data_IF_355187609411
#
_entry.id   IF_355187609411
#
_cell.length_a   1.000
_cell.length_b   1.000
_cell.length_c   1.000
_cell.angle_alpha   90.00
_cell.angle_beta   90.00
_cell.angle_gamma   90.00
#
_symmetry.space_group_name_H-M   'P 1'
#
loop_
_entity.id
_entity.type
_entity.pdbx_description
1 polymer ?
#
# COMPACT_ATOMS: atom_id res chain seq x y z
N UNK A 1 33.97 11.22 -22.47
CA UNK A 1 32.85 12.55 -22.68
C UNK A 1 32.10 11.36 -23.36
N UNK A 2 31.60 10.76 -24.20
CA UNK A 2 30.52 9.37 -25.21
C UNK A 2 30.15 9.05 -24.23
N UNK A 3 30.86 8.32 -22.96
CA UNK A 3 30.21 7.43 -21.62
C UNK A 3 29.52 8.44 -21.18
N UNK A 4 29.84 9.21 -20.81
CA UNK A 4 29.15 10.25 -19.69
C UNK A 4 27.86 10.84 -20.09
N UNK A 5 27.80 11.13 -21.55
CA UNK A 5 26.93 12.06 -22.06
C UNK A 5 25.84 10.93 -22.13
N UNK A 6 25.58 9.32 -22.43
CA UNK A 6 25.06 8.56 -22.59
C UNK A 6 24.60 7.81 -21.31
N UNK A 7 25.43 8.35 -20.18
CA UNK A 7 24.91 7.62 -18.74
C UNK A 7 23.65 8.52 -18.33
N UNK A 8 24.22 10.08 -18.62
CA UNK A 8 23.34 11.34 -18.37
C UNK A 8 21.96 11.22 -18.86
N UNK A 9 22.01 11.04 -20.15
CA UNK A 9 20.62 10.75 -21.29
C UNK A 9 19.91 9.57 -20.48
N UNK A 10 20.53 8.74 -20.06
CA UNK A 10 19.93 7.75 -19.46
C UNK A 10 19.32 7.71 -18.41
N UNK A 11 19.55 8.42 -17.57
CA UNK A 11 19.42 9.16 -16.34
C UNK A 11 18.30 9.98 -16.14
N UNK A 12 17.83 10.63 -17.36
CA UNK A 12 16.97 11.74 -17.83
C UNK A 12 16.08 11.26 -18.20
N UNK A 13 16.24 10.18 -19.42
CA UNK A 13 14.98 9.19 -20.02
C UNK A 13 14.13 8.43 -18.70
N UNK A 14 14.85 7.28 -17.50
CA UNK A 14 14.41 7.26 -16.27
C UNK A 14 13.51 8.58 -15.63
N UNK A 15 13.88 9.82 -14.87
CA UNK A 15 13.52 10.53 -14.35
C UNK A 15 12.30 11.09 -14.97
N UNK A 16 12.44 11.32 -16.37
CA UNK A 16 11.29 11.70 -17.18
C UNK A 16 9.75 10.22 -17.04
N UNK A 17 10.03 9.12 -17.85
CA UNK A 17 9.46 8.47 -17.61
C UNK A 17 8.98 8.43 -16.29
N UNK A 18 9.52 8.13 -15.17
CA UNK A 18 8.98 8.13 -13.51
C UNK A 18 8.08 9.35 -13.62
N UNK A 19 8.41 10.51 -13.79
CA UNK A 19 7.58 11.98 -13.40
C UNK A 19 6.08 11.85 -14.31
N UNK A 20 6.24 10.89 -15.59
CA UNK A 20 4.83 10.44 -16.63
C UNK A 20 4.36 9.57 -15.90
N UNK A 21 4.43 8.56 -15.17
CA UNK A 21 3.82 7.27 -14.48
C UNK A 21 3.28 8.43 -12.60
N UNK A 22 4.03 9.13 -12.06
CA UNK A 22 3.69 9.75 -10.93
C UNK A 22 1.81 11.07 -11.67
N UNK A 23 2.57 11.22 -12.70
CA UNK A 23 1.54 12.49 -13.44
C UNK A 23 -0.12 11.65 -14.02
N UNK A 24 0.12 10.89 -14.30
CA UNK A 24 -0.55 9.89 -15.21
C UNK A 24 -1.71 9.63 -13.66
N UNK A 25 -0.95 8.78 -12.60
CA UNK A 25 -1.54 8.55 -11.30
C UNK A 25 -2.47 9.19 -10.67
N UNK A 26 -2.00 10.69 -10.23
CA UNK A 26 -2.36 12.03 -9.83
C UNK A 26 -3.34 12.35 -11.01
N UNK A 27 -3.60 12.44 -12.29
CA UNK A 27 -4.62 12.62 -12.88
C UNK A 27 -5.84 11.56 -13.12
N UNK A 28 -5.26 10.49 -12.93
CA UNK A 28 -6.68 9.14 -12.92
C UNK A 28 -7.78 9.96 -12.34
N UNK A 29 -9.07 9.62 -12.64
CA UNK A 29 -9.90 9.62 -11.81
C UNK A 29 -10.36 9.18 -10.72
N UNK A 30 -9.79 7.41 -10.79
CA UNK A 30 -10.13 5.96 -10.18
C UNK A 30 -9.23 6.65 -8.82
N UNK A 31 -8.23 7.32 -9.09
CA UNK A 31 -7.09 7.66 -7.88
C UNK A 31 -8.34 8.57 -6.62
N UNK A 32 -8.06 9.56 -7.36
CA UNK A 32 -9.10 10.21 -6.55
C UNK A 32 -10.19 9.62 -6.12
N UNK A 33 -10.96 9.28 -7.09
CA UNK A 33 -12.53 8.48 -6.50
C UNK A 33 -12.01 7.50 -5.10
N UNK A 34 -11.01 6.79 -5.33
CA UNK A 34 -10.56 5.84 -4.02
C UNK A 34 -9.74 6.53 -3.19
N UNK A 35 -9.27 7.45 -3.40
CA UNK A 35 -8.21 8.16 -2.09
C UNK A 35 -9.47 8.80 -1.28
N UNK A 36 -10.61 9.71 -1.94
CA UNK A 36 -11.93 10.32 -1.08
C UNK A 36 -12.70 9.46 -0.51
N UNK A 37 -13.18 8.24 -1.04
CA UNK A 37 -14.22 7.49 -0.42
C UNK A 37 -13.15 6.39 0.53
N UNK A 38 -12.15 6.32 0.84
CA UNK A 38 -11.20 5.56 1.56
C UNK A 38 -10.89 6.39 3.20
N UNK A 39 -10.58 7.63 2.57
CA UNK A 39 -10.31 8.66 3.70
C UNK A 39 -11.56 9.11 4.43
N UNK A 40 -12.97 9.15 3.73
CA UNK A 40 -13.99 9.23 4.26
C UNK A 40 -14.34 8.26 5.80
N UNK A 41 -14.23 7.51 4.81
CA UNK A 41 -14.74 5.43 5.64
C UNK A 41 -14.17 5.52 7.11
N UNK A 42 -12.43 6.18 6.28
CA UNK A 42 -11.77 6.25 7.25
C UNK A 42 -11.87 6.87 8.81
N UNK A 43 -12.31 7.80 8.88
CA UNK A 43 -12.61 9.08 9.35
C UNK A 43 -13.71 8.93 9.96
N UNK A 44 -14.89 7.61 9.42
CA UNK A 44 -15.73 7.22 10.55
C UNK A 44 -16.08 6.15 11.09
N UNK A 45 -15.04 5.20 10.92
CA UNK A 45 -14.65 4.16 11.91
C UNK A 45 -14.83 4.36 13.20
N UNK A 46 -13.78 4.94 13.80
CA UNK A 46 -13.44 5.97 15.05
C UNK A 46 -14.83 7.06 15.48
N UNK A 47 -15.84 7.15 14.89
CA UNK A 47 -16.34 8.17 15.35
C UNK A 47 -17.56 7.66 16.18
N UNK A 48 -17.86 5.94 16.06
CA UNK A 48 -18.92 5.16 16.51
C UNK A 48 -18.67 4.61 18.15
N UNK A 49 -17.07 4.52 18.18
CA UNK A 49 -16.74 3.89 19.88
C UNK A 49 -16.41 5.35 20.70
N UNK A 50 -17.23 5.52 21.02
CA UNK A 50 -17.30 6.62 22.42
C UNK A 50 -16.84 5.80 23.67
N UNK A 51 -15.40 6.64 23.85
CA UNK A 51 -15.14 6.53 25.11
C UNK A 51 -13.43 7.46 25.61
N UNK A 52 -13.84 7.46 26.74
CA UNK A 52 -12.35 8.37 27.22
C UNK A 52 -10.69 7.58 27.13
N UNK A 53 -10.62 7.79 25.63
CA UNK A 53 -9.18 7.14 25.13
C UNK A 53 -8.16 8.27 25.11
N UNK A 54 -7.05 8.23 25.08
CA UNK A 54 -5.96 8.78 25.20
C UNK A 54 -5.44 9.10 23.90
N UNK A 55 -4.67 9.75 23.96
CA UNK A 55 -4.52 10.57 22.44
C UNK A 55 -3.37 9.47 21.77
N UNK A 56 -2.37 8.73 22.91
CA UNK A 56 -2.10 8.05 22.12
C UNK A 56 -2.27 6.78 21.47
N UNK A 57 -3.69 6.21 22.89
CA UNK A 57 -4.37 5.16 21.99
C UNK A 57 -5.27 5.47 20.97
N UNK A 58 -5.67 6.60 20.66
CA UNK A 58 -6.44 7.12 19.33
C UNK A 58 -5.29 7.16 18.20
N UNK A 59 -4.39 7.02 18.07
CA UNK A 59 -3.16 6.82 16.81
C UNK A 59 -3.09 5.45 16.65
N UNK A 60 -2.95 4.30 17.76
CA UNK A 60 -2.96 3.04 17.70
C UNK A 60 -4.49 2.36 16.97
N UNK A 61 -5.97 3.05 17.14
CA UNK A 61 -6.90 2.56 16.97
C UNK A 61 -7.20 3.07 15.40
N UNK A 62 -6.80 4.76 15.09
CA UNK A 62 -7.05 5.31 13.42
C UNK A 62 -5.76 3.84 12.84
N UNK A 63 -4.71 3.87 12.99
CA UNK A 63 -4.16 2.76 12.12
C UNK A 63 -4.24 1.43 12.32
N UNK A 64 -5.08 1.09 13.04
CA UNK A 64 -5.29 -0.50 13.51
C UNK A 64 -6.10 -0.51 12.48
N UNK A 65 -7.54 0.46 12.26
CA UNK A 65 -8.98 0.65 10.71
C UNK A 65 -8.22 0.94 9.79
N UNK A 66 -7.12 1.26 9.51
CA UNK A 66 -6.48 1.16 8.23
C UNK A 66 -6.01 -0.40 7.69
N UNK A 67 -5.59 -1.68 8.68
CA UNK A 67 -6.18 -2.49 7.67
C UNK A 67 -7.30 -2.98 7.63
N UNK A 68 -8.57 -2.33 7.38
CA UNK A 68 -9.79 -2.78 7.33
C UNK A 68 -9.86 -2.01 5.63
N UNK A 69 -9.62 -1.26 5.74
CA UNK A 69 -9.29 0.04 4.29
C UNK A 69 -8.09 -0.47 2.96
N UNK A 70 -7.03 -1.77 3.61
CA UNK A 70 -6.21 -2.15 2.53
C UNK A 70 -7.15 -2.80 1.26
N UNK A 71 -8.25 -2.80 1.11
CA UNK A 71 -9.51 -2.90 0.40
C UNK A 71 -9.16 -2.08 -0.95
N UNK A 72 -9.14 -0.68 -0.55
CA UNK A 72 -8.68 0.85 -1.38
C UNK A 72 -7.43 0.55 -2.28
N UNK A 73 -6.18 0.56 -1.35
CA UNK A 73 -5.36 -0.03 -2.39
C UNK A 73 -4.98 -1.31 -3.17
N UNK A 74 -5.20 -2.07 -2.88
CA UNK A 74 -5.92 -3.41 -3.81
C UNK A 74 -6.54 -2.98 -4.82
N UNK A 75 -7.51 -2.33 -4.84
CA UNK A 75 -8.53 -1.55 -6.33
C UNK A 75 -8.04 -1.05 -6.53
N UNK A 76 -6.83 0.11 -6.63
CA UNK A 76 -6.19 0.90 -7.15
C UNK A 76 -4.74 0.24 -7.94
N UNK A 77 -4.55 -0.80 -7.20
CA UNK A 77 -3.43 -1.63 -8.20
C UNK A 77 -3.97 -2.49 -9.45
N UNK A 78 -5.02 -3.09 -9.25
CA UNK A 78 -5.84 -3.83 -10.48
C UNK A 78 -6.40 -2.79 -11.21
N UNK A 79 -6.76 -1.48 -10.56
CA UNK A 79 -7.22 -0.57 -11.88
C UNK A 79 -5.85 0.04 -12.98
N UNK A 80 -4.76 0.24 -12.12
CA UNK A 80 -3.64 1.34 -12.66
C UNK A 80 -2.94 0.11 -13.56
N UNK A 81 -2.56 -1.13 -12.76
CA UNK A 81 -2.02 -2.14 -13.95
C UNK A 81 -3.13 -2.42 -15.23
N UNK A 82 -4.34 -2.73 -14.58
CA UNK A 82 -5.56 -2.97 -15.35
C UNK A 82 -5.81 -2.60 -16.90
N UNK A 83 -5.94 -0.92 -16.66
CA UNK A 83 -5.72 -0.36 -17.48
C UNK A 83 -4.98 -0.22 -18.39
N UNK A 84 -3.56 0.09 -18.22
CA UNK A 84 -2.64 0.14 -19.10
C UNK A 84 -2.16 -1.13 -19.93
N UNK A 85 -3.08 -2.58 -19.24
CA UNK A 85 -2.95 -3.70 -20.22
C UNK A 85 -4.21 -3.52 -21.53
N UNK A 86 -5.64 -2.84 -21.08
CA UNK A 86 -6.46 -2.32 -21.83
C UNK A 86 -6.04 -1.40 -23.49
N UNK A 87 -5.18 -0.32 -22.50
CA UNK A 87 -5.15 0.75 -23.21
C UNK A 87 -3.74 0.46 -23.76
N UNK A 88 -2.91 -0.83 -24.22
CA UNK A 88 -1.66 -0.91 -24.42
C UNK A 88 -0.77 -0.14 -23.93
N UNK A 89 -0.67 0.96 -23.21
CA UNK A 89 0.44 1.82 -22.80
C UNK A 89 1.69 1.43 -22.34
N UNK A 90 1.37 0.11 -21.83
CA UNK A 90 2.66 -0.54 -21.48
C UNK A 90 3.17 -0.89 -23.08
N UNK A 91 2.93 -1.87 -23.87
CA UNK A 91 3.64 -2.12 -25.32
C UNK A 91 3.57 -0.69 -25.87
N UNK A 92 3.33 0.70 -26.05
CA UNK A 92 3.61 1.85 -26.52
C UNK A 92 5.15 2.02 -26.11
N UNK A 93 4.95 2.20 -24.39
CA UNK A 93 6.40 2.42 -23.90
C UNK A 93 7.78 1.60 -24.12
N UNK A 94 6.93 0.03 -24.52
CA UNK A 94 8.51 -0.63 -24.66
C UNK A 94 8.52 -0.64 -26.50
N UNK A 95 7.75 -0.35 -26.75
CA UNK A 95 7.81 0.02 -28.81
C UNK A 95 8.69 1.86 -28.21
N UNK A 96 8.56 2.62 -27.83
CA UNK A 96 9.13 3.62 -27.80
C UNK A 96 10.69 3.24 -27.42
N UNK A 97 10.76 2.28 -27.09
CA UNK A 97 12.54 1.98 -27.17
C UNK A 97 12.82 1.64 -25.35
N UNK A 98 12.04 1.91 -24.91
CA UNK A 98 12.49 1.93 -23.60
C UNK A 98 12.27 0.33 -22.96
N UNK A 99 13.46 -0.09 -21.78
CA UNK A 99 13.34 -1.55 -21.57
C UNK A 99 12.28 -1.41 -20.31
N UNK A 100 12.30 -3.40 -20.92
CA UNK A 100 11.08 -3.48 -19.98
C UNK A 100 11.12 -3.53 -18.62
N UNK A 101 12.47 -3.22 -18.25
CA UNK A 101 12.75 -3.13 -16.47
C UNK A 101 12.47 -2.14 -15.86
N UNK A 102 12.94 -1.11 -16.37
CA UNK A 102 12.93 0.73 -16.37
C UNK A 102 11.37 0.63 -16.27
N UNK A 103 10.84 0.56 -17.35
CA UNK A 103 9.19 0.68 -16.92
C UNK A 103 8.25 0.21 -16.23
N UNK A 104 8.93 -1.15 -16.03
CA UNK A 104 8.06 -1.97 -14.92
C UNK A 104 8.35 -1.07 -13.22
N UNK A 105 9.95 -0.85 -13.24
CA UNK A 105 10.43 0.06 -11.84
C UNK A 105 9.61 1.40 -12.12
N UNK A 106 9.42 1.94 -12.34
CA UNK A 106 9.05 3.45 -12.62
C UNK A 106 7.76 2.98 -12.50
N UNK A 107 6.91 2.12 -12.84
CA UNK A 107 4.97 2.52 -12.46
C UNK A 107 5.28 1.85 -11.07
N UNK A 108 5.58 0.65 -10.97
CA UNK A 108 5.32 0.21 -9.35
C UNK A 108 5.85 1.02 -8.45
N UNK A 109 7.22 2.15 -8.59
CA UNK A 109 7.19 3.06 -7.72
C UNK A 109 6.55 4.29 -7.46
N UNK A 110 5.78 4.84 -8.99
CA UNK A 110 4.85 5.34 -8.57
C UNK A 110 3.44 5.18 -8.07
N UNK A 111 3.21 3.72 -8.53
CA UNK A 111 1.71 3.13 -7.71
C UNK A 111 2.16 3.14 -6.50
N UNK A 112 3.12 2.50 -5.42
CA UNK A 112 3.53 2.60 -4.23
C UNK A 112 3.84 3.96 -3.51
N UNK A 113 4.01 4.63 -3.96
CA UNK A 113 3.85 6.28 -4.16
C UNK A 113 2.27 6.54 -3.54
N UNK A 114 1.43 5.97 -4.38
CA UNK A 114 -0.04 6.11 -4.09
C UNK A 114 -0.88 5.11 -3.27
N UNK A 115 -0.26 4.39 -3.53
CA UNK A 115 -1.34 3.13 -1.91
C UNK A 115 -0.53 3.85 -0.66
N UNK A 116 0.48 4.71 -0.62
CA UNK A 116 1.09 5.29 0.51
C UNK A 116 0.09 6.31 0.87
N UNK A 117 -0.65 7.36 -0.10
CA UNK A 117 -0.97 8.39 0.00
C UNK A 117 -2.18 7.71 0.56
N UNK A 118 -2.92 7.02 -0.20
CA UNK A 118 -4.62 6.47 0.22
C UNK A 118 -4.64 5.45 1.49
N UNK A 119 -3.56 5.32 1.60
CA UNK A 119 -3.26 4.25 2.81
C UNK A 119 -2.84 5.19 4.48
N UNK A 120 -1.84 6.00 4.40
CA UNK A 120 -1.42 7.26 5.20
C UNK A 120 -2.75 8.21 5.91
N UNK A 121 -3.56 8.91 4.58
CA UNK A 121 -4.33 9.88 4.40
C UNK A 121 -5.39 9.28 5.75
N UNK A 122 -6.16 8.39 5.84
CA UNK A 122 -7.19 7.77 6.35
C UNK A 122 -6.65 8.20 7.69
N UNK A 123 -5.46 7.87 8.42
CA UNK A 123 -5.18 7.58 10.54
C UNK A 123 -4.88 8.84 10.59
N UNK A 124 -3.96 9.84 9.35
CA UNK A 124 -3.61 11.07 9.58
C UNK A 124 -5.24 12.08 9.62
N UNK A 125 -5.88 12.04 9.18
CA UNK A 125 -6.87 13.25 8.59
C UNK A 125 -7.56 12.15 10.17
N UNK A 126 -8.22 11.28 10.54
CA UNK A 126 -8.70 10.68 11.70
C UNK A 126 -7.99 11.40 12.68
N UNK A 127 -6.64 11.29 13.03
CA UNK A 127 -6.39 12.04 14.10
C UNK A 127 -6.71 13.38 14.05
N UNK A 128 -6.79 14.08 13.04
CA UNK A 128 -6.98 15.36 13.55
C UNK A 128 -8.15 16.14 13.52
N UNK A 129 -9.17 14.82 12.98
CA UNK A 129 -10.49 15.21 13.43
C UNK A 129 -10.80 14.82 14.65
N UNK A 130 -10.56 13.77 15.23
CA UNK A 130 -10.60 13.70 16.78
C UNK A 130 -9.79 14.76 17.27
N UNK A 131 -8.55 15.38 17.34
CA UNK A 131 -8.15 16.52 17.80
C UNK A 131 -8.95 17.88 17.99
N UNK A 132 -9.54 17.79 16.53
CA UNK A 132 -10.55 19.15 16.10
C UNK A 132 -11.75 18.96 17.34
N UNK A 133 -12.13 17.61 17.78
CA UNK A 133 -13.59 17.28 18.07
C UNK A 133 -13.13 17.31 19.91
N UNK A 134 -11.89 18.15 20.38
CA UNK A 134 -11.85 17.73 21.79
C UNK A 134 -12.05 15.96 22.60
N UNK A 135 -11.93 15.11 21.63
CA UNK A 135 -12.17 13.76 22.13
C UNK A 135 -10.80 12.93 23.08
N UNK A 136 -10.36 13.80 23.76
CA UNK A 136 -9.34 12.80 24.65
C UNK A 136 -9.34 13.23 25.76
N UNK A 137 -9.05 12.42 26.60
CA UNK A 137 -8.56 12.57 28.37
C UNK A 137 -7.29 12.90 28.67
N UNK A 138 -6.82 12.80 27.56
CA UNK A 138 -4.92 13.61 28.04
C UNK A 138 -4.32 13.66 26.64
N UNK A 139 -2.88 14.89 26.96
CA UNK A 139 -2.41 14.79 25.51
C UNK A 139 -1.53 14.82 25.59
N UNK A 140 -0.68 13.46 25.86
CA UNK A 140 0.79 12.96 26.02
C UNK A 140 0.87 12.44 24.57
N UNK A 141 1.01 12.82 23.50
CA UNK A 141 1.77 12.27 22.36
C UNK A 141 2.93 12.39 22.25
N UNK A 142 3.89 13.25 23.17
CA UNK A 142 5.48 13.44 22.80
C UNK A 142 6.23 11.93 23.66
N UNK A 143 5.67 11.98 24.40
CA UNK A 143 6.53 10.64 24.98
C UNK A 143 6.64 9.47 24.50
N UNK A 144 6.47 9.45 23.72
CA UNK A 144 6.37 7.75 22.65
C UNK A 144 6.38 8.28 21.07
N UNK A 145 7.18 9.41 21.22
CA UNK A 145 7.75 9.55 19.65
C UNK A 145 8.36 8.99 18.68
N UNK A 146 9.14 8.39 19.11
CA UNK A 146 10.06 7.12 18.16
C UNK A 146 9.27 5.62 18.12
N UNK A 147 8.16 5.31 18.76
CA UNK A 147 7.01 4.48 18.60
C UNK A 147 5.93 4.41 17.47
N UNK A 148 5.67 6.00 17.38
CA UNK A 148 4.82 6.58 16.49
C UNK A 148 5.99 6.94 15.24
N UNK A 149 6.42 7.32 15.05
CA UNK A 149 7.64 6.78 13.76
C UNK A 149 7.66 5.66 13.14
N UNK A 150 8.46 5.01 13.74
CA UNK A 150 8.27 3.44 13.38
C UNK A 150 6.57 2.39 13.42
N UNK A 151 6.02 3.18 13.75
CA UNK A 151 4.81 2.59 13.43
C UNK A 151 4.00 3.33 12.18
N UNK A 152 4.16 4.06 11.92
CA UNK A 152 4.50 4.68 10.26
C UNK A 152 5.06 4.56 9.35
N UNK A 153 6.26 4.10 9.56
CA UNK A 153 7.32 3.81 8.59
C UNK A 153 6.52 1.69 8.14
N UNK A 154 6.06 1.07 9.11
CA UNK A 154 6.27 -0.02 9.23
C UNK A 154 4.81 -0.32 8.65
N UNK A 155 4.13 0.32 9.17
CA UNK A 155 2.53 0.36 8.32
C UNK A 155 2.55 1.06 6.99
N UNK A 156 3.05 2.16 7.00
CA UNK A 156 3.90 1.79 4.87
C UNK A 156 4.12 0.88 4.20
N UNK A 157 5.21 0.47 4.77
CA UNK A 157 5.86 -0.70 3.84
C UNK A 157 4.85 -2.06 4.33
N UNK A 158 4.08 -2.44 5.19
CA UNK A 158 3.35 -3.70 4.94
C UNK A 158 2.10 -3.44 4.00
N UNK A 159 1.66 -2.39 3.88
CA UNK A 159 0.45 -1.50 2.83
C UNK A 159 1.14 -1.67 1.47
N UNK A 160 2.30 -1.70 1.51
CA UNK A 160 2.98 -2.05 -0.01
C UNK A 160 3.30 -2.94 -0.35
N UNK A 161 3.42 -4.09 1.04
CA UNK A 161 3.95 -5.23 0.66
C UNK A 161 2.14 -6.09 0.19
N UNK A 162 1.02 -5.79 0.61
CA UNK A 162 -0.10 -6.26 0.65
C UNK A 162 -0.60 -5.54 -0.89
N UNK A 163 -0.34 -4.58 -0.86
CA UNK A 163 -0.58 -4.06 -2.55
C UNK A 163 0.31 -4.63 -3.75
N UNK A 164 1.82 -5.07 -3.12
CA UNK A 164 2.19 -5.66 -4.24
C UNK A 164 1.77 -7.45 -4.55
N UNK A 165 0.77 -8.37 -3.96
CA UNK A 165 -0.01 -9.18 -3.86
C UNK A 165 -1.00 -8.84 -4.88
N UNK A 166 -1.68 -7.71 -5.00
CA UNK A 166 -2.93 -7.43 -5.71
C UNK A 166 -1.94 -6.90 -7.20
N UNK A 167 -0.93 -6.59 -7.70
CA UNK A 167 -0.04 -5.95 -8.76
C UNK A 167 0.34 -7.50 -9.06
N UNK A 168 0.67 -8.38 -8.39
CA UNK A 168 1.40 -10.04 -9.39
C UNK A 168 -0.21 -10.89 -9.61
N UNK A 169 -1.45 -10.82 -8.93
CA UNK A 169 -2.42 -11.08 -9.45
C UNK A 169 -3.08 -10.01 -10.80
N UNK A 170 -2.91 -8.96 -11.05
CA UNK A 170 -2.90 -8.24 -11.88
C UNK A 170 -2.46 -8.70 -13.70
N UNK A 171 -0.77 -8.92 -13.13
CA UNK A 171 0.21 -9.57 -14.01
C UNK A 171 -0.44 -10.86 -14.88
N UNK A 172 -0.58 -11.57 -13.86
CA UNK A 172 -1.62 -13.14 -14.25
C UNK A 172 -2.54 -12.91 -15.01
N UNK A 173 -3.96 -12.10 -14.65
CA UNK A 173 -5.02 -12.30 -15.04
C UNK A 173 -4.80 -10.80 -16.67
N UNK A 174 -4.24 -9.99 -16.16
CA UNK A 174 -4.23 -8.77 -17.52
C UNK A 174 -5.78 -8.54 -17.60
N UNK A 175 -6.64 -8.41 -16.58
CA UNK A 175 -8.03 -7.86 -16.66
C UNK A 175 -7.98 -7.10 -15.55
N UNK A 176 -9.11 -6.69 -15.77
CA UNK A 176 -9.05 -5.76 -14.29
C UNK A 176 -10.44 -6.50 -13.75
N UNK A 177 -11.30 -6.85 -13.86
CA UNK A 177 -12.59 -7.36 -12.97
C UNK A 177 -12.16 -8.83 -12.61
N UNK A 178 -11.27 -9.43 -13.38
CA UNK A 178 -10.68 -10.87 -12.85
C UNK A 178 -9.44 -10.19 -11.72
N UNK A 179 -8.76 -9.35 -11.72
CA UNK A 179 -7.58 -9.07 -10.99
C UNK A 179 -8.36 -8.24 -9.48
N UNK A 180 -8.97 -7.58 -9.85
CA UNK A 180 -10.09 -7.25 -8.68
C UNK A 180 -10.75 -7.80 -8.20
N UNK A 181 -11.71 -8.90 -8.55
CA UNK A 181 -11.91 -10.10 -8.09
C UNK A 181 -11.35 -11.02 -7.20
N UNK A 182 -10.25 -11.26 -7.74
CA UNK A 182 -9.46 -12.26 -6.96
C UNK A 182 -8.51 -11.65 -6.12
N UNK A 183 -7.99 -10.45 -6.29
CA UNK A 183 -7.45 -9.35 -5.19
C UNK A 183 -7.98 -9.35 -3.87
N UNK A 184 -9.42 -9.23 -4.08
CA UNK A 184 -10.34 -8.50 -3.01
C UNK A 184 -10.40 -9.93 -2.61
N UNK A 185 -10.73 -11.19 -2.84
CA UNK A 185 -10.72 -12.74 -2.47
C UNK A 185 -10.14 -12.92 -1.36
N UNK A 186 -8.60 -12.65 -1.94
CA UNK A 186 -7.54 -12.89 -1.74
C UNK A 186 -7.21 -12.10 0.03
N UNK A 187 -7.67 -11.09 -0.34
CA UNK A 187 -7.61 -9.88 1.09
C UNK A 187 -8.92 -10.11 2.05
N UNK A 188 -10.11 -11.11 1.77
CA UNK A 188 -10.58 -11.04 2.21
C UNK A 188 -10.60 -12.47 3.10
N UNK A 189 -10.24 -13.35 2.65
CA UNK A 189 -9.77 -14.80 3.32
C UNK A 189 -8.77 -14.10 4.46
N UNK A 190 -7.85 -13.60 3.91
CA UNK A 190 -6.58 -13.21 5.09
C UNK A 190 -7.51 -12.58 6.12
N UNK A 191 -8.29 -11.80 5.67
CA UNK A 191 -9.30 -11.05 7.23
C UNK A 191 -9.84 -11.73 7.98
N UNK A 192 -10.64 -12.43 7.41
CA UNK A 192 -11.00 -14.03 8.18
C UNK A 192 -10.51 -15.15 8.35
N UNK A 193 -9.26 -15.56 8.16
CA UNK A 193 -8.47 -16.04 8.91
C UNK A 193 -8.11 -15.83 9.95
N UNK A 194 -7.34 -13.89 10.24
CA UNK A 194 -6.91 -13.37 11.27
C UNK A 194 -7.98 -13.28 12.22
N UNK A 195 -9.40 -13.09 11.74
CA UNK A 195 -10.44 -12.94 12.71
C UNK A 195 -11.31 -14.33 13.28
N UNK A 196 -11.08 -15.22 12.70
CA UNK A 196 -10.94 -16.97 13.42
C UNK A 196 -10.62 -17.23 14.42
N UNK A 197 -8.98 -16.70 14.27
CA UNK A 197 -7.80 -17.14 15.09
C UNK A 197 -8.07 -16.64 16.67
N UNK A 198 -8.31 -17.29 17.94
CA UNK A 198 -8.33 -16.93 19.31
C UNK A 198 -7.06 -16.03 19.41
N UNK A 199 -5.67 -16.76 19.25
CA UNK A 199 -4.39 -16.16 19.23
C UNK A 199 -3.70 -15.82 17.96
N UNK A 200 -4.05 -14.35 17.57
CA UNK A 200 -2.69 -14.78 15.79
C UNK A 200 -0.88 -14.51 16.53
N UNK A 201 -0.90 -14.38 17.86
CA UNK A 201 0.42 -14.35 18.24
C UNK A 201 1.04 -16.21 18.59
N UNK A 202 0.24 -17.20 18.45
CA UNK A 202 0.88 -18.67 18.00
C UNK A 202 0.70 -19.49 16.76
N UNK A 203 0.18 -18.69 15.46
CA UNK A 203 -0.33 -18.82 14.61
C UNK A 203 0.55 -19.17 13.42
N UNK A 204 0.69 -20.06 12.39
CA UNK A 204 1.36 -20.60 11.59
C UNK A 204 1.08 -19.13 9.94
N UNK A 205 -0.11 -18.48 10.43
CA UNK A 205 -0.41 -17.36 9.47
C UNK A 205 0.54 -15.79 10.13
N UNK A 206 1.69 -16.08 11.15
CA UNK A 206 2.31 -14.69 11.35
C UNK A 206 2.94 -14.19 10.19
N UNK A 207 2.94 -15.14 9.13
CA UNK A 207 3.86 -14.33 8.09
C UNK A 207 3.03 -13.62 7.14
N UNK A 208 1.97 -13.21 7.00
CA UNK A 208 1.01 -12.67 6.47
C UNK A 208 1.50 -10.94 7.04
N UNK A 209 1.72 -10.09 5.81
CA UNK A 209 1.96 -9.14 6.56
C UNK A 209 0.99 -8.40 6.47
N UNK A 210 -0.50 -8.77 6.32
CA UNK A 210 -2.08 -8.17 7.26
C UNK A 210 -1.78 -8.27 8.80
N UNK A 211 -1.34 -10.03 8.88
CA UNK A 211 -1.15 -10.33 10.51
C UNK A 211 -0.35 -9.48 11.18
N UNK A 212 0.59 -9.33 10.84
CA UNK A 212 1.94 -8.20 11.05
C UNK A 212 1.63 -6.73 11.14
N UNK A 213 0.55 -6.40 10.82
CA UNK A 213 0.05 -5.04 10.78
C UNK A 213 -1.02 -5.00 12.21
N UNK A 214 -1.91 -5.80 11.96
CA UNK A 214 -3.02 -6.36 13.36
C UNK A 214 -2.21 -6.15 14.67
N UNK A 215 -0.93 -7.02 14.47
CA UNK A 215 0.36 -7.43 16.02
C UNK A 215 0.60 -6.34 16.35
N UNK A 216 1.09 -5.52 15.61
CA UNK A 216 1.89 -4.32 15.92
C UNK A 216 0.50 -3.10 16.73
N UNK A 217 -0.33 -3.16 15.77
CA UNK A 217 -1.59 -1.60 15.89
C UNK A 217 -2.39 -2.51 17.03
N UNK A 218 -2.48 -3.85 17.87
CA UNK A 218 -3.41 -4.19 18.81
C UNK A 218 -2.84 -3.28 19.72
N UNK A 219 -3.90 -3.21 20.99
CA UNK A 219 -4.06 -1.88 21.53
C UNK A 219 -3.36 -2.44 23.24
N UNK A 220 -2.03 -2.10 23.29
CA UNK A 220 -1.51 -1.19 23.51
C UNK A 220 -0.16 -1.20 22.06
N UNK A 221 0.10 -0.19 21.27
CA UNK A 221 1.30 -0.75 20.26
C UNK A 221 2.17 -1.41 20.72
N UNK A 222 2.73 -2.22 20.29
CA UNK A 222 3.69 -3.53 20.95
C UNK A 222 4.82 -3.25 20.63
N UNK A 223 6.31 -2.95 20.60
CA UNK A 223 7.31 -2.03 20.16
C UNK A 223 8.04 -3.49 19.73
N UNK A 224 7.96 -4.51 20.28
CA UNK A 224 8.93 -5.61 20.34
C UNK A 224 8.78 -6.25 18.60
N UNK A 225 7.80 -6.32 18.12
CA UNK A 225 7.57 -6.78 16.84
C UNK A 225 7.86 -5.92 15.61
N UNK A 226 8.23 -4.55 15.42
CA UNK A 226 8.54 -4.37 14.39
C UNK A 226 9.83 -4.41 13.18
N UNK A 227 10.43 -5.02 14.33
CA UNK A 227 11.73 -5.68 12.94
C UNK A 227 11.54 -7.28 12.53
N UNK A 228 10.28 -7.62 12.85
CA UNK A 228 9.83 -9.21 12.82
C UNK A 228 8.64 -8.44 11.28
N UNK A 229 7.90 -7.52 11.73
CA UNK A 229 7.42 -6.87 10.73
C UNK A 229 7.71 -6.58 9.22
N UNK A 230 8.89 -5.67 9.28
CA UNK A 230 9.62 -4.84 8.55
C UNK A 230 10.10 -5.68 7.62
N UNK A 231 10.97 -6.84 8.48
CA UNK A 231 11.94 -8.09 7.57
C UNK A 231 10.48 -8.47 6.70
N UNK A 232 9.29 -9.02 7.27
CA UNK A 232 8.14 -9.77 6.25
C UNK A 232 7.84 -8.91 5.14
N UNK A 233 7.46 -7.52 5.88
CA UNK A 233 6.95 -6.45 4.66
C UNK A 233 8.29 -6.51 3.46
N UNK A 234 9.49 -6.28 3.75
CA UNK A 234 10.21 -6.46 2.50
C UNK A 234 10.52 -7.58 1.62
N UNK A 235 10.74 -8.69 2.37
CA UNK A 235 10.45 -10.30 1.69
C UNK A 235 9.37 -10.36 0.85
N UNK A 236 8.08 -9.98 1.09
CA UNK A 236 6.69 -10.12 0.64
C UNK A 236 7.09 -8.92 -1.03
N UNK A 237 7.34 -7.91 -0.43
CA UNK A 237 7.47 -7.04 -1.66
C UNK A 237 8.06 -7.51 -2.64
N UNK A 238 9.92 -7.71 -1.82
CA UNK A 238 10.52 -7.96 -3.35
C UNK A 238 10.01 -9.70 -3.75
N UNK A 239 9.32 -10.50 -3.07
CA UNK A 239 8.90 -11.77 -3.66
C UNK A 239 7.92 -11.36 -5.06
N UNK A 240 6.73 -10.77 -4.55
CA UNK A 240 5.34 -10.52 -5.43
C UNK A 240 6.07 -9.65 -6.36
N UNK A 241 7.02 -8.29 -6.16
CA UNK A 241 7.67 -7.55 -7.05
C UNK A 241 8.50 -8.66 -8.48
N UNK A 242 8.76 -8.93 -8.12
CA UNK A 242 10.04 -9.84 -8.64
C UNK A 242 9.26 -10.63 -9.62
N UNK A 243 8.67 -11.75 -9.28
CA UNK A 243 7.54 -12.30 -9.47
C UNK A 243 6.85 -11.87 -10.83
N UNK A 244 5.80 -10.86 -10.37
CA UNK A 244 5.49 -9.88 -11.17
C UNK A 244 6.20 -9.49 -12.48
N UNK A 245 7.52 -8.83 -12.48
CA UNK A 245 8.33 -8.94 -13.37
C UNK A 245 8.43 -9.88 -13.94
N UNK A 246 8.66 -11.05 -13.64
CA UNK A 246 9.25 -12.73 -14.38
C UNK A 246 7.62 -12.82 -15.56
N UNK A 247 6.18 -12.52 -14.99
CA UNK A 247 5.63 -12.81 -15.78
C UNK A 247 4.94 -11.68 -16.89
N UNK A 248 5.98 -10.21 -16.43
CA UNK A 248 5.91 -9.05 -17.80
C UNK A 248 7.20 -9.87 -18.57
N UNK A 249 8.12 -10.09 -18.01
CA UNK A 249 9.39 -10.61 -19.24
C UNK A 249 8.75 -11.65 -20.46
N UNK A 250 7.74 -12.51 -19.68
CA UNK A 250 7.59 -13.67 -20.58
C UNK A 250 6.23 -13.31 -21.46
N UNK A 251 5.45 -12.45 -20.64
CA UNK A 251 4.10 -11.80 -21.67
C UNK A 251 4.82 -11.37 -22.74
N UNK A 252 4.47 -12.23 -23.89
CA UNK A 252 4.08 -11.56 -25.75
C UNK A 252 2.87 -10.39 -25.63
N UNK A 253 3.78 -9.72 -26.54
CA UNK A 253 3.59 -8.36 -26.67
C UNK A 253 2.54 -8.38 -28.28
N UNK A 254 1.22 -8.64 -27.70
CA UNK A 254 0.19 -9.25 -29.26
C UNK A 254 -0.67 -7.54 -29.11
#
# INVERSE_FOLDING_TARGET
>A
MKITLSVELEVINVINLFRIEVYKLFQSKSFWIIFFISTFIGVTIPLDGYGYITQYENVGASFYNTCLLMIFPILLGSLSFGNDFIDRTINNAVCAGHSRAKIFICKVLAYLIGVNIVLLSSPIISIIANNAFHRYTSHNLMSNGNVLVKTFLVTSLLGMAISSISVFITFIFKDIGKSVGFSTLVYLMNVVLLNSTRNIMENSFKVLPLAQMRLILYRPIVPNQFEKAALIGFITIVLFLTASYLCFKKSELH
#
